data_IF_894701843388
#
_entry.id   IF_894701843388
#
_cell.length_a   1.000
_cell.length_b   1.000
_cell.length_c   1.000
_cell.angle_alpha   90.00
_cell.angle_beta   90.00
_cell.angle_gamma   90.00
#
_symmetry.space_group_name_H-M   'P 1'
#
loop_
_entity.id
_entity.type
_entity.pdbx_description
1 polymer ?
#
# COMPACT_ATOMS: atom_id res chain seq x y z
N UNK A 1 34.11 -28.20 -7.72
CA UNK A 1 32.62 -28.47 -8.10
C UNK A 1 32.40 -27.02 -8.89
N UNK A 2 32.23 -27.16 -10.26
CA UNK A 2 31.67 -26.15 -11.17
C UNK A 2 30.35 -26.07 -10.99
N UNK A 3 29.82 -25.08 -10.49
CA UNK A 3 28.53 -25.09 -10.63
C UNK A 3 28.18 -24.66 -11.83
N UNK A 4 26.87 -25.99 -12.42
CA UNK A 4 26.50 -25.55 -13.78
C UNK A 4 25.14 -24.78 -13.67
N UNK A 5 25.46 -24.01 -14.77
CA UNK A 5 24.81 -22.94 -14.93
C UNK A 5 23.20 -23.23 -15.23
N UNK A 6 22.63 -22.83 -14.60
CA UNK A 6 20.36 -23.17 -14.47
C UNK A 6 19.78 -22.72 -15.84
N UNK A 7 18.76 -23.57 -16.08
CA UNK A 7 17.98 -23.24 -17.15
C UNK A 7 16.47 -22.63 -16.33
N UNK A 8 16.36 -21.31 -16.52
CA UNK A 8 15.46 -20.51 -16.02
C UNK A 8 14.31 -19.90 -17.00
N UNK A 9 13.02 -19.91 -16.49
CA UNK A 9 12.16 -18.97 -17.30
C UNK A 9 12.61 -17.66 -16.66
N UNK A 10 12.54 -16.99 -18.09
CA UNK A 10 12.23 -15.06 -17.49
C UNK A 10 10.88 -14.54 -18.07
N UNK A 11 11.01 -13.97 -17.09
CA UNK A 11 8.91 -13.45 -17.46
C UNK A 11 9.06 -11.96 -16.59
N UNK A 12 8.18 -11.18 -16.72
CA UNK A 12 7.96 -9.79 -16.09
C UNK A 12 6.83 -9.11 -16.65
N UNK A 13 5.29 -9.10 -15.98
CA UNK A 13 4.60 -8.49 -16.41
C UNK A 13 3.54 -7.74 -15.12
N UNK A 14 2.63 -7.06 -15.42
CA UNK A 14 1.85 -6.54 -14.59
C UNK A 14 0.04 -6.67 -14.90
N UNK A 15 -0.32 -7.08 -14.50
CA UNK A 15 -1.97 -7.22 -14.44
C UNK A 15 -3.19 -6.63 -13.31
N UNK A 16 -3.84 -6.09 -14.30
CA UNK A 16 -5.30 -5.49 -13.45
C UNK A 16 -6.70 -6.23 -12.84
N UNK A 17 -6.02 -7.29 -12.84
CA UNK A 17 -7.43 -8.33 -12.22
C UNK A 17 -6.28 -10.05 -12.38
N UNK A 18 -7.09 -11.35 -11.81
CA UNK A 18 -6.55 -12.17 -12.13
C UNK A 18 -5.64 -12.28 -13.32
N UNK A 19 -4.58 -13.31 -12.78
CA UNK A 19 -3.72 -13.53 -14.09
C UNK A 19 -3.74 -14.84 -14.61
N UNK A 20 -3.05 -15.64 -15.27
CA UNK A 20 -3.24 -17.31 -15.85
C UNK A 20 -1.75 -17.38 -16.73
N UNK A 21 -0.57 -17.89 -16.19
CA UNK A 21 0.37 -18.20 -16.86
C UNK A 21 0.58 -19.43 -17.71
N UNK A 22 -0.65 -19.99 -16.90
CA UNK A 22 -0.65 -21.56 -17.56
C UNK A 22 -0.37 -22.06 -19.20
N UNK A 23 -1.03 -21.17 -19.97
CA UNK A 23 -0.96 -21.16 -21.61
C UNK A 23 0.08 -20.28 -21.91
N UNK A 24 0.83 -19.75 -21.31
CA UNK A 24 1.82 -18.76 -21.47
C UNK A 24 3.12 -19.61 -22.18
N UNK A 25 4.26 -18.93 -22.93
CA UNK A 25 5.26 -19.18 -23.48
C UNK A 25 6.06 -18.26 -22.76
N UNK A 26 7.27 -18.92 -22.10
CA UNK A 26 8.13 -18.47 -21.24
C UNK A 26 9.54 -18.28 -22.47
N UNK A 27 10.72 -16.99 -21.85
CA UNK A 27 11.68 -17.19 -22.66
C UNK A 27 12.20 -17.61 -21.75
N UNK A 28 13.46 -18.86 -22.10
CA UNK A 28 14.51 -19.07 -21.22
C UNK A 28 15.99 -18.32 -20.91
N UNK A 29 16.20 -18.56 -19.81
CA UNK A 29 18.13 -17.92 -19.97
C UNK A 29 18.67 -18.79 -19.03
N UNK A 30 19.86 -18.84 -19.34
CA UNK A 30 21.06 -19.39 -18.19
C UNK A 30 21.43 -18.56 -17.12
N UNK A 31 20.78 -19.23 -15.75
CA UNK A 31 21.67 -18.47 -14.70
C UNK A 31 22.46 -19.21 -13.84
N UNK A 32 23.30 -18.07 -13.33
CA UNK A 32 24.92 -18.91 -12.94
C UNK A 32 24.10 -19.42 -11.21
N UNK A 33 23.48 -19.10 -10.84
CA UNK A 33 22.88 -19.66 -9.27
C UNK A 33 22.06 -21.03 -9.33
N UNK A 34 20.90 -19.79 -10.09
CA UNK A 34 19.73 -20.33 -9.41
C UNK A 34 18.78 -20.04 -10.25
N UNK A 35 17.13 -20.11 -9.97
CA UNK A 35 16.20 -19.17 -10.69
C UNK A 35 15.18 -18.84 -9.61
N UNK A 36 14.59 -17.65 -10.23
CA UNK A 36 13.55 -17.28 -8.90
C UNK A 36 12.11 -17.13 -9.77
N UNK A 37 11.07 -17.33 -8.78
CA UNK A 37 9.71 -15.96 -9.30
C UNK A 37 9.35 -15.11 -7.99
N UNK A 38 8.39 -14.29 -8.52
CA UNK A 38 8.04 -13.42 -7.50
C UNK A 38 6.46 -12.81 -7.50
N UNK A 39 5.83 -12.53 -6.88
CA UNK A 39 4.49 -12.00 -6.83
C UNK A 39 4.63 -10.63 -6.22
N UNK A 40 3.73 -10.03 -6.67
CA UNK A 40 3.37 -8.23 -5.74
C UNK A 40 1.92 -8.26 -5.97
N UNK A 41 1.31 -8.17 -4.90
CA UNK A 41 -0.22 -7.55 -5.40
C UNK A 41 -0.41 -6.58 -4.20
N UNK A 42 -1.19 -5.63 -4.64
CA UNK A 42 -1.72 -4.63 -4.16
C UNK A 42 -3.59 -4.50 -4.91
N UNK A 43 -3.87 -4.18 -3.60
CA UNK A 43 -5.89 -4.01 -3.56
C UNK A 43 -6.37 -3.01 -2.94
N UNK A 44 -6.95 -2.45 -3.58
CA UNK A 44 -8.20 -1.39 -3.24
C UNK A 44 -9.01 -1.67 -1.87
N UNK A 45 -9.37 -3.30 -1.26
CA UNK A 45 -10.35 -4.08 -1.03
C UNK A 45 -11.52 -4.43 -1.73
N UNK A 46 -11.70 -3.82 -2.54
CA UNK A 46 -13.08 -3.13 -3.18
C UNK A 46 -13.11 -4.03 -4.83
N UNK A 47 -11.83 -5.08 -4.81
CA UNK A 47 -12.26 -5.35 -6.28
C UNK A 47 -11.38 -4.71 -7.55
N UNK A 48 -10.17 -4.28 -7.09
CA UNK A 48 -9.62 -3.59 -8.04
C UNK A 48 -8.00 -3.46 -7.52
N UNK A 49 -7.59 -4.48 -7.94
CA UNK A 49 -6.01 -5.00 -8.12
C UNK A 49 -5.03 -4.55 -9.30
N UNK A 50 -4.08 -4.69 -8.80
CA UNK A 50 -2.49 -4.56 -9.23
C UNK A 50 -1.34 -5.43 -9.19
N UNK A 51 -1.31 -6.57 -9.78
CA UNK A 51 -0.55 -7.44 -9.59
C UNK A 51 0.75 -7.65 -10.75
N UNK A 52 2.40 -8.06 -9.85
CA UNK A 52 3.49 -7.91 -10.65
C UNK A 52 3.73 -9.22 -10.49
N UNK A 53 3.93 -9.87 -11.58
CA UNK A 53 4.74 -11.04 -11.75
C UNK A 53 6.04 -11.15 -12.28
N UNK A 54 7.42 -11.35 -11.62
CA UNK A 54 8.58 -11.70 -11.91
C UNK A 54 9.31 -13.14 -12.33
N UNK A 55 9.47 -13.49 -13.01
CA UNK A 55 10.80 -14.56 -13.03
C UNK A 55 11.79 -14.40 -13.73
N UNK A 56 12.76 -14.95 -13.12
CA UNK A 56 14.01 -14.85 -13.71
C UNK A 56 15.53 -15.48 -13.02
N UNK A 57 16.80 -15.10 -12.87
CA UNK A 57 18.27 -15.56 -12.28
C UNK A 57 17.68 -15.51 -10.74
N UNK A 58 18.50 -16.07 -10.16
CA UNK A 58 18.36 -15.96 -7.86
C UNK A 58 19.84 -16.24 -7.83
N UNK A 59 20.08 -15.20 -6.81
CA UNK A 59 21.56 -15.10 -5.93
C UNK A 59 20.73 -15.33 -4.65
N UNK A 60 20.27 -14.89 -4.14
CA UNK A 60 19.82 -15.25 -2.41
C UNK A 60 19.24 -16.45 -1.88
N UNK A 61 19.00 -16.54 -0.97
CA UNK A 61 18.31 -17.72 -0.24
C UNK A 61 17.46 -18.17 -0.53
N UNK A 62 16.80 -19.39 -0.88
CA UNK A 62 15.66 -19.61 -1.71
C UNK A 62 14.45 -19.05 -1.60
N UNK A 63 14.03 -18.86 0.14
CA UNK A 63 13.20 -17.76 0.67
C UNK A 63 13.41 -16.87 1.64
N UNK A 64 12.79 -15.83 2.07
CA UNK A 64 13.41 -14.92 3.15
C UNK A 64 11.94 -14.54 3.73
N UNK A 65 11.86 -13.87 5.13
CA UNK A 65 11.38 -12.91 5.85
C UNK A 65 10.29 -12.18 4.95
N UNK A 66 8.93 -12.42 5.02
CA UNK A 66 8.29 -11.26 4.34
C UNK A 66 7.99 -10.19 5.68
N UNK A 67 8.06 -9.12 6.05
CA UNK A 67 7.43 -8.10 6.70
C UNK A 67 6.24 -7.90 5.98
N UNK A 68 5.03 -7.66 7.07
CA UNK A 68 3.72 -7.10 6.75
C UNK A 68 3.29 -6.64 8.06
N UNK A 69 2.39 -5.84 7.66
CA UNK A 69 1.74 -5.02 9.33
C UNK A 69 0.25 -5.41 8.98
N UNK A 70 -0.14 -6.35 9.86
CA UNK A 70 -1.78 -6.36 9.73
C UNK A 70 -2.81 -5.37 9.95
N UNK A 71 -2.38 -4.66 10.47
CA UNK A 71 -3.12 -2.84 10.49
C UNK A 71 -3.33 -2.38 9.41
N UNK A 72 -2.26 -2.29 8.08
CA UNK A 72 -1.98 -1.57 7.32
C UNK A 72 -2.54 -1.50 6.11
N UNK A 73 -3.47 -0.71 5.82
CA UNK A 73 -4.03 -0.66 4.64
C UNK A 73 -3.54 0.02 3.17
N UNK A 74 -4.05 0.17 2.12
CA UNK A 74 -4.72 -0.57 1.08
C UNK A 74 -4.15 -2.53 1.33
N UNK A 75 -4.75 -3.42 1.34
CA UNK A 75 -4.28 -4.94 1.34
C UNK A 75 -3.44 -5.34 0.36
N UNK A 76 -2.18 -5.81 1.10
CA UNK A 76 -1.50 -6.37 -0.05
C UNK A 76 -0.50 -8.06 -0.12
N UNK A 77 0.02 -8.06 -0.88
CA UNK A 77 0.65 -9.83 -0.48
C UNK A 77 2.15 -9.54 -1.55
N UNK A 78 3.41 -9.87 -0.74
CA UNK A 78 4.47 -10.44 -2.07
C UNK A 78 4.94 -11.75 -1.30
N UNK A 79 5.44 -12.04 -2.15
CA UNK A 79 6.59 -13.24 -1.83
C UNK A 79 7.26 -13.40 -3.02
N UNK A 80 8.52 -14.08 -2.66
CA UNK A 80 9.84 -14.20 -3.88
C UNK A 80 9.92 -15.56 -3.09
N UNK A 81 10.32 -16.84 -4.49
CA UNK A 81 10.82 -18.39 -4.21
C UNK A 81 11.85 -18.34 -5.30
N UNK A 82 13.11 -18.70 -4.63
CA UNK A 82 14.40 -19.33 -5.22
C UNK A 82 14.17 -20.64 -5.41
N UNK A 83 14.95 -21.44 -6.41
CA UNK A 83 15.15 -22.95 -6.56
C UNK A 83 16.65 -23.02 -7.27
N UNK A 84 16.58 -24.20 -7.37
CA UNK A 84 18.03 -25.21 -8.16
C UNK A 84 18.42 -25.85 -8.87
N UNK A 85 17.05 -26.31 -9.59
CA UNK A 85 17.06 -27.32 -10.67
C UNK A 85 16.31 -26.37 -12.20
N UNK A 86 16.53 -26.97 -13.11
CA UNK A 86 16.54 -26.50 -14.59
C UNK A 86 14.46 -25.87 -14.23
N UNK A 87 14.34 -25.26 -14.52
CA UNK A 87 12.92 -24.45 -15.09
C UNK A 87 11.79 -24.51 -14.32
N UNK A 88 12.46 -24.43 -12.73
CA UNK A 88 12.09 -24.97 -11.54
C UNK A 88 10.86 -23.70 -10.55
N UNK A 89 11.11 -22.14 -11.41
CA UNK A 89 10.06 -21.56 -11.25
C UNK A 89 9.09 -21.20 -11.73
N UNK A 90 8.29 -22.22 -10.87
CA UNK A 90 6.83 -23.15 -11.96
C UNK A 90 5.46 -22.54 -11.04
N UNK A 91 5.50 -22.20 -9.32
CA UNK A 91 5.57 -22.55 -8.13
C UNK A 91 4.02 -21.12 -8.34
N UNK A 92 4.71 -19.85 -9.06
CA UNK A 92 3.58 -18.93 -9.13
C UNK A 92 3.04 -19.12 -10.32
N UNK A 93 1.82 -19.34 -10.98
CA UNK A 93 1.39 -19.76 -12.28
C UNK A 93 -0.02 -18.85 -12.68
N UNK A 94 -0.92 -19.01 -11.37
CA UNK A 94 -2.20 -18.73 -11.55
C UNK A 94 -2.53 -17.59 -10.60
N UNK A 95 -3.22 -16.87 -10.74
CA UNK A 95 -3.74 -16.27 -9.32
C UNK A 95 -4.16 -16.81 -7.76
N UNK A 96 -4.88 -18.04 -8.43
CA UNK A 96 -5.13 -18.75 -7.00
C UNK A 96 -3.65 -18.90 -5.87
N UNK A 97 -2.68 -18.54 -6.44
CA UNK A 97 -1.43 -19.01 -5.53
C UNK A 97 -1.37 -17.79 -5.15
N UNK A 98 -1.95 -17.00 -5.10
CA UNK A 98 -1.80 -15.56 -3.83
C UNK A 98 -3.71 -15.71 -2.91
N UNK A 99 -3.10 -14.83 -1.79
CA UNK A 99 -4.20 -14.82 -0.93
C UNK A 99 -5.43 -14.24 -1.61
N UNK A 100 -6.53 -14.35 -1.44
CA UNK A 100 -7.66 -13.20 -1.28
C UNK A 100 -7.38 -11.69 -0.54
N UNK A 101 -7.16 -10.80 -1.10
CA UNK A 101 -6.83 -9.01 -0.90
C UNK A 101 -8.09 -8.53 -0.86
N UNK A 102 -9.60 -8.80 -1.33
CA UNK A 102 -10.46 -7.95 -1.22
C UNK A 102 -11.27 -8.75 -1.16
N UNK A 103 -11.32 -9.77 0.22
CA UNK A 103 -12.83 -10.33 0.93
C UNK A 103 -13.49 -9.47 1.45
N UNK A 104 -14.81 -9.74 0.88
CA UNK A 104 -16.01 -9.51 1.51
C UNK A 104 -16.82 -9.47 2.63
N UNK A 105 -17.51 -8.89 3.88
CA UNK A 105 -17.53 -9.39 4.68
C UNK A 105 -18.87 -9.98 4.41
N UNK A 106 -19.57 -10.97 4.71
CA UNK A 106 -20.86 -12.00 4.93
C UNK A 106 -21.36 -12.15 5.92
N UNK A 107 -22.16 -11.52 6.46
CA UNK A 107 -22.98 -10.26 5.31
C UNK A 107 -22.07 -9.19 5.70
N UNK A 108 -22.46 -8.29 4.59
CA UNK A 108 -21.80 -6.77 4.90
C UNK A 108 -22.08 -6.05 5.47
N UNK A 109 -21.27 -5.73 7.08
CA UNK A 109 -21.14 -4.62 7.51
C UNK A 109 -20.79 -3.24 6.89
N UNK A 110 -21.40 -2.49 6.55
CA UNK A 110 -21.15 -1.20 6.53
C UNK A 110 -21.00 -0.38 7.23
N UNK A 111 -19.58 0.69 6.94
CA UNK A 111 -19.82 1.80 7.69
C UNK A 111 -20.55 2.70 7.80
N UNK A 112 -21.16 3.15 6.90
CA UNK A 112 -21.53 4.27 6.10
C UNK A 112 -20.69 5.42 5.66
N UNK A 113 -19.87 5.33 5.19
CA UNK A 113 -18.47 5.98 4.81
C UNK A 113 -18.88 5.75 3.40
N UNK A 114 -18.87 6.56 2.30
CA UNK A 114 -18.27 6.36 0.67
C UNK A 114 -17.17 7.15 0.34
N UNK A 115 -16.31 6.31 -0.21
CA UNK A 115 -15.25 6.77 -1.12
C UNK A 115 -15.18 6.46 -2.41
N UNK A 116 -13.78 7.40 -3.26
CA UNK A 116 -13.86 7.10 -4.30
C UNK A 116 -12.81 5.71 -4.30
N UNK A 117 -12.59 4.94 -5.17
CA UNK A 117 -12.05 3.50 -5.51
C UNK A 117 -11.10 3.46 -6.93
N UNK A 118 -10.05 3.43 -6.62
CA UNK A 118 -8.64 2.87 -7.81
C UNK A 118 -7.70 2.65 -7.51
N UNK A 119 -7.37 1.45 -8.18
CA UNK A 119 -5.50 1.60 -8.48
C UNK A 119 -5.81 1.04 -9.89
N UNK A 120 -4.61 2.19 -10.33
CA UNK A 120 -3.58 1.91 -11.64
C UNK A 120 -2.21 2.07 -11.33
N UNK A 121 -1.88 2.09 -12.84
CA UNK A 121 -0.35 2.55 -12.84
C UNK A 121 -0.10 3.83 -13.59
N UNK A 122 -1.03 4.22 -13.87
CA UNK A 122 -1.01 6.10 -14.40
C UNK A 122 -1.80 6.57 -13.05
N UNK A 123 -1.36 8.41 -13.28
CA UNK A 123 -1.77 8.93 -12.53
C UNK A 123 -3.55 9.01 -13.32
N UNK A 124 -3.65 9.25 -14.19
CA UNK A 124 -5.43 9.07 -15.21
C UNK A 124 -5.93 8.16 -14.56
N UNK A 125 -5.65 6.94 -14.31
CA UNK A 125 -6.24 5.50 -14.25
C UNK A 125 -7.10 6.49 -12.68
N UNK A 126 -6.63 7.04 -11.79
CA UNK A 126 -6.95 7.15 -10.84
C UNK A 126 -7.37 8.30 -11.14
N UNK A 127 -8.42 9.49 -11.80
CA UNK A 127 -9.30 10.39 -11.75
C UNK A 127 -10.83 10.00 -11.07
N UNK A 128 -11.07 11.29 -10.37
CA UNK A 128 -12.44 10.79 -9.86
C UNK A 128 -13.48 10.34 -10.50
N UNK A 129 -13.74 10.41 -11.81
CA UNK A 129 -14.10 10.28 -12.93
C UNK A 129 -14.31 9.16 -13.48
N UNK A 130 -12.81 8.69 -13.13
CA UNK A 130 -12.67 7.17 -13.91
C UNK A 130 -12.65 6.05 -12.31
N UNK A 131 -12.85 6.99 -11.36
CA UNK A 131 -13.03 6.08 -9.78
C UNK A 131 -14.41 5.71 -10.02
N UNK A 132 -14.12 4.10 -9.12
CA UNK A 132 -15.73 3.75 -8.31
C UNK A 132 -15.50 4.69 -7.17
N UNK A 133 -17.41 4.87 -7.27
CA UNK A 133 -17.64 5.07 -5.60
C UNK A 133 -18.06 3.68 -4.92
N UNK A 134 -17.51 3.68 -3.94
CA UNK A 134 -17.96 2.42 -2.68
C UNK A 134 -18.33 2.64 -1.60
N UNK A 135 -19.04 1.92 -0.97
CA UNK A 135 -19.49 1.96 0.62
C UNK A 135 -18.51 0.93 1.34
N UNK A 136 -17.79 1.94 2.02
CA UNK A 136 -16.86 0.95 3.41
C UNK A 136 -17.45 0.47 3.85
N UNK A 137 -16.68 -0.90 4.14
CA UNK A 137 -17.30 -1.57 4.82
C UNK A 137 -16.32 -1.83 6.47
N UNK A 138 -16.87 -2.35 7.38
CA UNK A 138 -16.26 -2.42 9.29
C UNK A 138 -15.86 -1.00 9.48
N UNK A 139 -14.92 -1.05 10.32
CA UNK A 139 -14.61 -0.18 10.87
C UNK A 139 -13.77 0.84 9.94
N UNK A 140 -13.78 0.66 8.50
CA UNK A 140 -13.30 1.71 7.74
C UNK A 140 -14.05 2.71 7.43
N UNK A 141 -13.55 3.96 8.33
CA UNK A 141 -14.77 5.60 8.19
C UNK A 141 -13.84 6.34 7.99
N UNK A 142 -12.62 6.41 6.88
CA UNK A 142 -11.96 7.61 6.51
C UNK A 142 -11.81 6.90 4.84
N UNK A 143 -11.87 8.35 4.03
CA UNK A 143 -10.94 7.72 2.78
C UNK A 143 -9.65 8.10 2.67
N UNK A 144 -8.66 7.48 1.78
CA UNK A 144 -7.49 7.19 1.59
C UNK A 144 -7.29 7.75 0.12
N UNK A 145 -6.28 8.65 -0.50
CA UNK A 145 -5.56 8.85 -1.97
C UNK A 145 -4.23 8.76 -1.40
N UNK A 146 -3.54 8.23 -1.69
CA UNK A 146 -2.32 8.05 -2.22
C UNK A 146 -1.53 7.48 -3.20
N UNK A 147 -0.06 7.22 -3.84
CA UNK A 147 0.27 6.47 -4.57
C UNK A 147 1.97 6.35 -4.07
N UNK A 148 2.62 5.09 -4.79
CA UNK A 148 3.66 4.60 -4.67
C UNK A 148 4.40 3.75 -5.22
N UNK A 149 5.28 2.69 -5.46
CA UNK A 149 5.86 1.94 -6.06
C UNK A 149 6.12 0.48 -5.75
N UNK A 150 5.77 -0.44 -6.55
CA UNK A 150 5.69 -2.03 -6.31
C UNK A 150 6.81 -2.37 -7.06
N UNK A 151 7.77 -2.71 -6.30
CA UNK A 151 9.31 -3.06 -7.19
C UNK A 151 9.99 -4.80 -6.67
N UNK A 152 10.28 -5.29 -7.48
CA UNK A 152 10.88 -6.83 -7.63
C UNK A 152 12.32 -6.48 -7.84
N UNK A 153 13.27 -6.73 -7.23
CA UNK A 153 14.76 -6.39 -8.26
C UNK A 153 15.23 -5.21 -8.73
N UNK A 154 14.98 -5.20 -10.14
CA UNK A 154 15.28 -4.23 -10.72
C UNK A 154 14.18 -4.12 -11.48
N UNK A 155 12.81 -4.37 -11.63
CA UNK A 155 11.31 -4.20 -11.90
C UNK A 155 11.10 -3.49 -11.46
N UNK A 156 10.15 -2.41 -11.50
CA UNK A 156 9.52 -1.40 -10.53
C UNK A 156 8.46 -0.98 -11.39
N UNK A 157 7.01 -0.72 -10.87
CA UNK A 157 5.99 -0.43 -11.47
C UNK A 157 5.22 1.15 -10.67
N UNK A 158 4.35 2.12 -10.73
CA UNK A 158 4.36 2.71 -10.41
C UNK A 158 2.91 2.46 -10.18
N UNK A 159 2.70 3.07 -9.03
CA UNK A 159 0.71 2.32 -7.98
C UNK A 159 -0.03 3.78 -7.92
N UNK A 160 -1.14 4.18 -8.18
CA UNK A 160 -1.91 4.88 -8.24
C UNK A 160 -3.14 4.71 -7.29
N UNK A 161 -3.37 5.46 -5.76
CA UNK A 161 -4.89 4.55 -5.42
C UNK A 161 -5.52 5.69 -4.94
N UNK A 162 -6.81 4.95 -4.39
CA UNK A 162 -7.74 5.44 -3.33
C UNK A 162 -8.66 4.44 -3.02
N UNK A 163 -8.82 4.70 -2.02
CA UNK A 163 -9.93 3.53 -1.34
C UNK A 163 -10.29 3.91 -0.25
N UNK A 164 -11.34 3.27 0.86
CA UNK A 164 -11.43 3.49 1.92
C UNK A 164 -10.19 2.82 3.03
N UNK A 165 -10.43 3.01 4.02
CA UNK A 165 -9.48 2.91 4.76
C UNK A 165 -9.82 3.23 6.49
N UNK A 166 -8.89 2.27 7.32
CA UNK A 166 -9.37 2.69 8.88
C UNK A 166 -8.79 4.07 9.68
N UNK A 167 -9.16 4.89 10.39
CA UNK A 167 -9.01 5.81 10.83
C UNK A 167 -7.54 5.99 11.07
N UNK A 168 -6.60 5.17 11.57
CA UNK A 168 -5.41 5.23 12.00
C UNK A 168 -4.39 5.37 10.87
N UNK A 169 -4.99 5.15 9.29
CA UNK A 169 -4.27 6.14 8.39
C UNK A 169 -2.94 5.37 8.37
N UNK A 170 -2.41 4.02 8.45
CA UNK A 170 -1.33 3.04 8.19
C UNK A 170 -1.27 2.57 7.14
N UNK A 171 -0.41 2.96 6.41
CA UNK A 171 -0.05 2.50 5.03
C UNK A 171 1.20 1.80 4.73
N UNK A 172 1.33 1.04 5.19
CA UNK A 172 2.76 0.56 5.39
C UNK A 172 2.47 -0.85 4.69
N UNK A 173 3.07 -1.19 3.52
CA UNK A 173 3.07 -1.72 2.49
C UNK A 173 3.98 -3.16 3.19
N UNK A 174 3.90 -4.81 2.36
CA UNK A 174 4.91 -5.53 2.70
C UNK A 174 6.17 -5.40 2.05
N UNK A 175 7.10 -5.83 2.46
CA UNK A 175 8.36 -5.67 1.83
C UNK A 175 9.69 -7.39 2.78
N UNK A 176 10.18 -7.30 1.63
CA UNK A 176 11.35 -8.37 2.08
C UNK A 176 12.63 -8.23 1.02
N UNK A 177 13.97 -8.34 1.38
CA UNK A 177 15.23 -7.78 0.81
C UNK A 177 15.17 -7.60 -0.78
N UNK A 178 13.89 -8.27 -1.20
CA UNK A 178 14.19 -8.52 -2.60
C UNK A 178 12.63 -7.68 -3.05
N UNK A 179 11.80 -7.59 -2.19
CA UNK A 179 10.20 -7.09 -2.51
C UNK A 179 10.29 -5.62 -1.95
N UNK A 180 9.41 -4.91 -2.30
CA UNK A 180 9.18 -3.37 -1.52
C UNK A 180 7.51 -2.90 -2.29
N UNK A 181 6.67 -3.09 -1.31
CA UNK A 181 5.62 -2.54 -1.93
C UNK A 181 5.41 -0.61 -1.13
N UNK A 182 5.53 -0.24 -1.50
CA UNK A 182 5.71 1.43 -0.87
C UNK A 182 4.78 2.28 -1.27
N UNK A 183 4.40 2.75 0.16
CA UNK A 183 2.82 3.32 -0.57
C UNK A 183 3.34 5.01 0.74
N UNK A 184 2.73 6.19 -0.13
CA UNK A 184 2.58 7.05 0.93
C UNK A 184 1.09 8.13 0.35
N UNK A 185 0.92 8.52 1.13
CA UNK A 185 -0.68 9.28 0.91
C UNK A 185 -0.79 10.26 2.29
N UNK A 186 -2.65 9.79 2.13
CA UNK A 186 -3.45 11.02 2.96
C UNK A 186 -4.50 10.62 3.37
N UNK A 187 -5.08 10.00 4.74
CA UNK A 187 -6.65 10.03 4.86
C UNK A 187 -7.03 11.27 5.09
N UNK A 188 -8.80 11.12 4.72
CA UNK A 188 -9.48 12.31 4.69
C UNK A 188 -10.85 12.22 5.50
N UNK A 189 -11.73 12.30 6.11
CA UNK A 189 -13.17 12.56 6.57
C UNK A 189 -14.13 12.98 5.88
N UNK A 190 -15.08 12.52 5.46
CA UNK A 190 -16.10 13.11 5.34
C UNK A 190 -16.73 12.15 3.91
N UNK A 191 -17.96 11.92 3.19
CA UNK A 191 -18.12 11.26 2.22
C UNK A 191 -17.37 11.84 0.92
N UNK A 192 -16.56 11.14 0.08
CA UNK A 192 -15.89 10.86 -1.10
C UNK A 192 -15.23 12.48 -0.84
N UNK A 193 -14.52 12.15 -0.32
CA UNK A 193 -13.22 13.36 0.60
C UNK A 193 -12.12 12.94 -0.72
N UNK A 194 -11.65 11.95 -0.50
CA UNK A 194 -10.74 11.87 -1.81
C UNK A 194 -10.66 12.00 -2.77
N UNK A 195 -10.78 13.45 -3.19
CA UNK A 195 -11.17 14.18 -4.39
C UNK A 195 -9.62 14.64 -5.50
N UNK A 196 -8.30 14.51 -4.35
CA UNK A 196 -7.03 15.91 -4.82
C UNK A 196 -6.14 14.44 -5.50
N UNK A 197 -5.23 15.17 -6.01
CA UNK A 197 -4.46 15.00 -6.94
C UNK A 197 -3.60 13.54 -6.59
N UNK A 198 -3.61 12.18 -6.97
CA UNK A 198 -3.21 11.23 -6.60
C UNK A 198 -1.20 11.67 -6.67
N UNK A 199 -0.98 13.02 -7.53
CA UNK A 199 0.55 12.63 -7.47
C UNK A 199 0.97 14.10 -6.40
N UNK A 200 -0.07 14.70 -5.85
CA UNK A 200 0.52 15.82 -4.74
C UNK A 200 1.44 15.22 -3.71
N UNK A 201 2.56 15.99 -3.35
CA UNK A 201 3.76 15.59 -2.97
C UNK A 201 2.72 15.40 -1.35
N UNK A 202 2.97 13.88 -0.53
CA UNK A 202 2.01 13.70 1.02
C UNK A 202 3.72 14.19 1.75
N UNK A 203 3.18 15.19 2.82
CA UNK A 203 3.33 15.44 3.53
C UNK A 203 3.23 14.57 5.16
N UNK A 204 4.30 13.92 5.41
CA UNK A 204 4.01 12.89 6.73
C UNK A 204 3.87 13.83 7.53
N UNK A 205 2.43 14.01 7.83
CA UNK A 205 2.36 14.86 8.80
C UNK A 205 1.18 13.89 10.19
N UNK A 206 2.25 13.77 10.73
CA UNK A 206 1.99 13.19 12.09
C UNK A 206 0.54 14.41 12.90
N UNK A 207 -0.64 13.18 12.90
CA UNK A 207 -1.24 13.59 14.06
C UNK A 207 -1.75 15.06 14.14
N UNK A 208 -2.77 15.70 13.52
CA UNK A 208 -3.35 17.00 13.43
C UNK A 208 -3.83 16.65 14.86
N UNK A 209 -3.11 17.41 16.30
CA UNK A 209 -3.10 17.38 17.61
C UNK A 209 -4.78 18.85 17.34
N UNK A 210 -5.58 18.45 17.71
CA UNK A 210 -6.74 19.43 17.72
C UNK A 210 -5.71 20.50 17.79
N UNK A 211 -6.15 21.85 17.43
CA UNK A 211 -5.90 23.54 17.90
C UNK A 211 -6.87 23.67 18.88
N UNK A 212 -6.57 23.72 20.04
CA UNK A 212 -7.72 25.12 20.69
C UNK A 212 -7.73 25.70 20.67
N UNK A 213 -9.39 26.20 20.25
CA UNK A 213 -9.55 27.19 20.21
C UNK A 213 -9.37 28.60 20.78
N UNK A 214 -8.85 29.92 20.28
CA UNK A 214 -8.59 30.73 21.22
C UNK A 214 -10.23 31.58 21.65
N UNK A 215 -10.01 30.94 23.46
CA UNK A 215 -11.12 31.62 24.31
C UNK A 215 -11.01 33.21 24.32
N UNK A 216 -12.50 34.04 24.39
CA UNK A 216 -12.30 35.40 24.19
C UNK A 216 -11.31 36.49 25.69
N UNK A 217 -10.76 37.17 25.04
CA UNK A 217 -10.43 38.07 25.70
C UNK A 217 -10.44 38.48 27.16
N UNK A 218 -10.58 37.86 28.02
CA UNK A 218 -11.24 38.68 29.50
C UNK A 218 -9.92 39.75 29.54
N UNK A 219 -10.14 40.91 29.81
CA UNK A 219 -9.38 41.80 30.26
C UNK A 219 -9.09 41.57 31.41
N UNK A 220 -7.44 41.88 32.09
CA UNK A 220 -7.07 42.03 33.48
C UNK A 220 -7.00 42.98 33.99
N UNK A 221 -8.08 43.31 34.76
CA UNK A 221 -7.99 44.91 35.34
C UNK A 221 -6.82 45.19 36.50
N UNK A 222 -5.62 45.50 36.34
CA UNK A 222 -5.03 45.65 37.66
C UNK A 222 -4.92 46.69 38.14
N UNK A 223 -5.90 46.53 39.62
CA UNK A 223 -5.84 47.49 40.75
C UNK A 223 -4.19 47.28 41.27
N UNK A 224 -4.00 48.69 41.56
CA UNK A 224 -2.51 49.05 41.95
C UNK A 224 -3.09 49.86 43.27
N UNK A 225 -2.73 48.93 44.19
CA UNK A 225 -2.93 49.24 45.49
C UNK A 225 -1.47 50.05 46.64
N UNK A 226 -1.63 51.31 46.89
CA UNK A 226 -0.47 51.81 47.11
C UNK A 226 -0.41 51.56 48.89
N UNK A 227 1.02 50.87 49.27
CA UNK A 227 0.82 50.69 50.93
C UNK A 227 1.59 51.74 51.36
N UNK A 228 0.36 52.24 52.35
CA UNK A 228 0.66 53.66 53.12
C UNK A 228 1.79 53.11 54.57
N UNK A 229 2.57 52.94 54.82
CA UNK A 229 3.36 52.92 56.19
C UNK A 229 3.48 53.94 57.11
N UNK A 230 2.66 53.84 58.15
CA UNK A 230 2.41 54.94 59.06
C UNK A 230 2.51 54.50 60.53
N UNK A 231 2.94 55.13 61.54
CA UNK A 231 3.91 54.58 62.75
C UNK A 231 2.55 54.65 63.79
N UNK A 232 2.20 53.59 65.11
CA UNK A 232 2.08 53.68 65.94
C UNK A 232 3.32 54.27 66.98
N UNK A 233 2.55 55.60 67.87
CA UNK A 233 3.36 56.10 69.29
C UNK A 233 3.32 57.79 68.94
#
# INVERSE_FOLDING_TARGET
>A
SESQAQQCYSFQHTYFGPFDLSVMKFHNISCPHGCSEAVLSLDTGYRATVTMVQKGCWTGPPTGQMLSDEHALPPDYSVVRGCMTDFCNTNLMTHDAIPNLSPAPNPPTLSGMECYACLGIHPEDCTPEKSRRIQCHQDQSVCFQGNGQMTVGNFSVPVYIRTCHRPSCTVKGTSSPWTNIDLQGSCCEGQLCNRDSVTQPFTATSAAAATPSPAPHRGALLLMVPLLAGTLG
#
